data_IF_257865961102
#
_entry.id   IF_257865961102
#
_cell.length_a   1.000
_cell.length_b   1.000
_cell.length_c   1.000
_cell.angle_alpha   90.00
_cell.angle_beta   90.00
_cell.angle_gamma   90.00
#
_symmetry.space_group_name_H-M   'P 1'
#
loop_
_entity.id
_entity.type
_entity.pdbx_description
1 polymer ?
#
# COMPACT_ATOMS: atom_id res chain seq x y z
N UNK A 1 4.03 20.99 -7.99
CA UNK A 1 4.70 20.15 -6.40
C UNK A 1 5.36 19.06 -6.57
N UNK A 2 6.76 18.99 -6.17
CA UNK A 2 7.67 17.70 -5.91
C UNK A 2 6.50 16.70 -5.91
N UNK A 3 6.62 15.59 -6.23
CA UNK A 3 5.77 14.43 -5.42
C UNK A 3 6.78 13.59 -5.29
N UNK A 4 7.45 13.20 -3.63
CA UNK A 4 8.15 11.96 -3.87
C UNK A 4 7.88 11.01 -4.26
N UNK A 5 8.07 10.48 -5.07
CA UNK A 5 7.75 9.01 -6.04
C UNK A 5 9.01 7.90 -5.66
N UNK A 6 9.03 6.60 -5.27
CA UNK A 6 9.51 5.51 -5.08
C UNK A 6 9.49 4.08 -5.76
N UNK A 7 10.17 3.72 -6.40
CA UNK A 7 9.85 2.15 -7.08
C UNK A 7 10.23 1.33 -5.62
N UNK A 8 9.17 0.25 -5.15
CA UNK A 8 9.98 -0.37 -4.03
C UNK A 8 9.17 -1.79 -4.21
N UNK A 9 10.21 -2.71 -4.20
CA UNK A 9 10.25 -4.02 -4.84
C UNK A 9 9.63 -4.73 -3.21
N UNK A 10 8.54 -5.06 -3.14
CA UNK A 10 8.11 -5.89 -2.30
C UNK A 10 7.94 -7.74 -2.35
N UNK A 11 8.58 -8.81 -1.95
CA UNK A 11 8.90 -10.10 -2.83
C UNK A 11 9.06 -9.98 -3.68
N UNK A 12 8.53 -10.62 -4.87
CA UNK A 12 8.37 -10.59 -6.41
C UNK A 12 7.81 -9.41 -7.23
N UNK A 13 7.03 -8.55 -6.68
CA UNK A 13 6.15 -7.37 -7.03
C UNK A 13 7.03 -5.54 -6.85
N UNK A 14 6.59 -5.27 -8.20
CA UNK A 14 7.00 -4.09 -7.85
C UNK A 14 5.46 -2.88 -7.84
N UNK A 15 5.82 -1.85 -6.93
CA UNK A 15 5.19 -1.16 -6.41
C UNK A 15 5.67 0.71 -6.53
N UNK A 16 4.56 1.55 -7.32
CA UNK A 16 5.12 2.64 -7.68
C UNK A 16 4.62 3.41 -6.06
N UNK A 17 5.17 4.36 -5.21
CA UNK A 17 5.10 4.14 -4.04
C UNK A 17 5.08 6.03 -4.07
N UNK A 18 3.78 6.96 -3.86
CA UNK A 18 3.81 7.97 -3.68
C UNK A 18 3.93 8.47 -2.15
N UNK A 19 4.22 9.60 -2.05
CA UNK A 19 4.34 10.47 -0.53
C UNK A 19 4.02 11.85 -0.89
N UNK A 20 2.79 12.11 -0.36
CA UNK A 20 2.10 13.44 -0.53
C UNK A 20 2.31 14.08 0.87
N UNK A 21 2.42 15.31 1.11
CA UNK A 21 3.00 15.89 2.54
C UNK A 21 0.95 16.40 2.38
N UNK A 22 1.18 16.08 3.97
CA UNK A 22 -0.17 16.36 4.49
C UNK A 22 -0.13 18.15 5.21
N UNK A 23 -1.01 19.09 5.09
CA UNK A 23 -0.87 20.65 5.99
C UNK A 23 -2.00 20.96 5.97
N UNK A 24 -2.44 21.32 7.04
CA UNK A 24 -3.07 22.66 7.80
C UNK A 24 -3.40 23.39 6.39
N UNK A 25 -5.13 23.74 6.24
CA UNK A 25 -5.41 25.07 5.27
C UNK A 25 -5.60 26.36 6.08
N UNK A 26 -4.62 26.67 7.52
CA UNK A 26 -4.88 27.55 8.02
C UNK A 26 -3.92 29.12 7.42
N UNK A 27 -3.76 29.78 8.36
CA UNK A 27 -3.25 30.72 7.85
C UNK A 27 -1.33 30.30 8.01
N UNK A 28 -1.43 29.26 9.40
CA UNK A 28 0.20 29.05 9.58
C UNK A 28 -0.18 27.53 9.11
N UNK A 29 0.51 27.28 7.91
CA UNK A 29 0.15 25.59 7.46
C UNK A 29 1.48 24.85 8.06
N UNK A 30 1.23 24.24 9.07
CA UNK A 30 1.11 22.92 10.05
C UNK A 30 1.38 21.98 9.32
N UNK A 31 3.09 21.31 9.34
CA UNK A 31 3.21 19.71 8.60
C UNK A 31 1.91 18.84 9.44
N UNK A 32 1.15 17.74 8.89
CA UNK A 32 0.05 17.01 9.72
C UNK A 32 0.73 15.97 9.95
N UNK A 33 1.23 15.58 8.80
CA UNK A 33 2.04 14.28 7.96
C UNK A 33 1.99 13.64 6.83
N UNK A 34 2.61 12.85 6.40
CA UNK A 34 2.29 12.33 4.97
C UNK A 34 1.35 11.04 4.66
N UNK A 35 0.84 11.28 3.64
CA UNK A 35 -0.46 10.24 2.78
C UNK A 35 0.57 9.27 1.56
N UNK A 36 0.73 8.74 1.72
CA UNK A 36 1.58 6.74 1.10
C UNK A 36 0.26 6.35 0.26
N UNK A 37 0.72 6.02 -0.94
CA UNK A 37 0.10 5.89 -1.86
C UNK A 37 0.24 5.10 -2.64
N UNK A 38 0.45 3.65 -3.11
CA UNK A 38 0.62 2.60 -3.58
C UNK A 38 0.30 2.18 -5.06
N UNK A 39 0.89 2.42 -6.10
CA UNK A 39 -0.21 1.51 -7.30
C UNK A 39 0.82 0.31 -8.08
N UNK A 40 -0.28 -0.60 -8.09
CA UNK A 40 0.44 -2.02 -8.84
C UNK A 40 1.41 -1.43 -10.16
N UNK A 41 2.23 -2.53 -10.82
CA UNK A 41 3.39 -2.27 -11.48
C UNK A 41 2.27 -1.67 -12.81
N UNK A 42 1.00 -1.83 -13.02
CA UNK A 42 0.12 -1.25 -14.50
C UNK A 42 0.08 0.09 -13.89
N UNK A 43 0.15 0.75 -13.00
CA UNK A 43 -0.20 2.39 -12.46
C UNK A 43 -1.97 2.36 -11.68
N UNK A 44 -2.64 0.74 -11.34
CA UNK A 44 -3.58 1.07 -10.60
C UNK A 44 -3.56 1.06 -9.23
N UNK A 45 -4.46 1.91 -8.47
CA UNK A 45 -4.31 2.01 -7.38
C UNK A 45 -4.93 0.58 -6.74
N UNK A 46 -4.00 0.80 -5.88
CA UNK A 46 -3.41 -0.76 -4.83
C UNK A 46 -3.96 -0.35 -3.14
N UNK A 47 -3.07 1.03 -3.13
CA UNK A 47 -3.67 1.03 -1.12
C UNK A 47 -3.30 2.45 -0.93
N UNK A 48 -3.76 3.08 0.38
CA UNK A 48 -3.40 4.66 0.58
C UNK A 48 -3.59 4.28 2.20
N UNK A 49 -2.57 5.09 3.13
CA UNK A 49 -2.21 5.02 4.16
C UNK A 49 -2.12 6.87 4.53
N UNK A 50 -2.76 7.66 5.54
CA UNK A 50 -2.05 8.83 6.36
C UNK A 50 -1.41 8.33 7.33
N UNK A 51 0.02 9.06 7.56
CA UNK A 51 0.68 8.82 8.61
C UNK A 51 0.71 10.15 9.51
N UNK A 52 0.98 10.33 10.82
CA UNK A 52 1.43 11.24 11.39
C UNK A 52 2.58 11.88 11.02
N UNK A 53 3.16 13.16 11.41
CA UNK A 53 4.39 13.38 11.45
C UNK A 53 5.35 13.30 11.88
N UNK A 54 5.01 12.53 12.63
CA UNK A 54 6.04 11.75 14.21
C UNK A 54 6.39 10.45 13.56
N UNK A 55 5.71 9.99 12.24
CA UNK A 55 6.02 8.43 11.83
C UNK A 55 7.32 8.16 11.32
N UNK A 56 7.76 6.85 11.84
CA UNK A 56 8.84 6.19 11.42
C UNK A 56 9.10 5.80 9.96
N UNK A 57 10.05 6.05 9.42
CA UNK A 57 9.91 5.11 7.78
C UNK A 57 9.70 3.71 8.11
N UNK A 58 10.01 3.06 8.72
CA UNK A 58 9.67 1.52 9.44
C UNK A 58 8.54 1.08 9.39
N UNK A 59 7.68 2.09 9.74
CA UNK A 59 6.17 1.66 9.82
C UNK A 59 5.35 1.79 8.79
N UNK A 60 5.88 2.96 7.83
CA UNK A 60 5.83 2.92 6.47
C UNK A 60 6.31 1.56 5.43
N UNK A 61 6.84 1.29 5.91
CA UNK A 61 7.59 0.07 5.49
C UNK A 61 6.90 -1.18 5.29
N UNK A 62 6.44 -1.10 6.71
CA UNK A 62 5.77 -2.55 7.40
C UNK A 62 4.64 -2.58 6.92
N UNK A 63 3.88 -1.00 7.09
CA UNK A 63 2.44 -1.31 6.51
C UNK A 63 2.58 -1.42 4.87
N UNK A 64 3.52 -1.29 4.26
CA UNK A 64 3.31 -1.70 2.53
C UNK A 64 3.67 -3.37 2.88
N UNK A 65 4.45 -3.90 3.59
CA UNK A 65 4.48 -5.19 3.91
C UNK A 65 3.06 -6.07 3.69
N UNK A 66 2.85 -5.54 4.73
CA UNK A 66 1.05 -6.23 5.21
C UNK A 66 0.03 -5.94 3.93
N UNK A 67 0.13 -5.04 3.13
CA UNK A 67 -0.77 -4.88 2.09
C UNK A 67 -0.59 -5.81 0.96
N UNK A 68 0.96 -5.75 0.94
CA UNK A 68 1.64 -7.06 -0.18
C UNK A 68 0.52 -7.83 0.50
N UNK A 69 1.18 -8.45 1.13
CA UNK A 69 0.70 -10.11 1.56
C UNK A 69 -0.61 -10.49 1.58
N UNK A 70 -1.89 -8.97 2.39
CA UNK A 70 -2.97 -9.28 2.27
C UNK A 70 -3.86 -9.69 0.66
N UNK A 71 -2.81 -8.69 -0.10
CA UNK A 71 -3.29 -8.78 -1.62
C UNK A 71 -3.11 -10.60 -2.39
N UNK A 72 -1.50 -10.79 -1.74
CA UNK A 72 -1.38 -12.45 -2.00
C UNK A 72 -2.19 -13.20 -1.08
N UNK A 73 -2.71 -13.36 -0.09
CA UNK A 73 -3.65 -14.43 0.50
C UNK A 73 -4.72 -14.06 -0.30
N UNK A 74 -5.20 -12.82 -0.86
CA UNK A 74 -6.95 -12.76 -1.42
C UNK A 74 -6.56 -12.94 -2.99
N UNK A 75 -5.69 -13.06 -3.63
CA UNK A 75 -5.50 -13.58 -4.72
C UNK A 75 -5.39 -15.50 -4.26
N UNK A 76 -4.82 -15.72 -3.48
CA UNK A 76 -4.50 -17.37 -3.47
C UNK A 76 -6.14 -17.94 -3.09
N UNK A 77 -6.93 -17.40 -2.35
CA UNK A 77 -8.09 -17.60 -2.13
C UNK A 77 -8.86 -17.15 -3.00
N UNK A 78 -8.81 -16.51 -4.66
CA UNK A 78 -9.94 -16.29 -5.71
C UNK A 78 -9.54 -17.53 -6.12
N UNK A 79 -7.88 -17.85 -6.22
CA UNK A 79 -7.43 -18.76 -6.97
C UNK A 79 -8.00 -20.03 -6.68
N UNK A 80 -8.18 -20.54 -5.92
CA UNK A 80 -8.28 -21.97 -4.87
C UNK A 80 -9.89 -21.73 -4.89
N UNK A 81 -10.99 -21.17 -5.02
CA UNK A 81 -12.41 -20.69 -5.29
C UNK A 81 -12.46 -21.13 -6.26
N UNK A 82 -11.60 -20.48 -7.26
CA UNK A 82 -12.40 -20.57 -9.02
C UNK A 82 -11.79 -22.05 -9.40
N UNK A 83 -11.25 -22.37 -9.20
CA UNK A 83 -10.33 -23.85 -9.26
C UNK A 83 -11.40 -25.46 -8.44
N UNK A 84 -12.37 -24.81 -7.72
CA UNK A 84 -12.66 -25.74 -6.90
C UNK A 84 -14.01 -26.15 -7.19
N UNK A 85 -13.85 -27.42 -7.66
CA UNK A 85 -15.16 -28.19 -8.50
C UNK A 85 -16.50 -28.84 -7.59
N UNK A 86 -16.71 -28.08 -6.31
CA UNK A 86 -17.63 -28.65 -5.00
C UNK A 86 -17.18 -29.56 -4.20
N UNK A 87 -15.85 -29.80 -3.90
CA UNK A 87 -15.69 -30.48 -2.68
C UNK A 87 -14.52 -29.76 -1.45
N UNK A 88 -14.84 -28.98 -0.37
CA UNK A 88 -14.27 -28.05 0.26
C UNK A 88 -14.11 -28.64 1.30
N UNK A 89 -12.81 -30.30 1.44
CA UNK A 89 -12.20 -30.97 2.33
C UNK A 89 -10.65 -30.48 2.29
N UNK A 90 -9.88 -30.47 3.03
CA UNK A 90 -8.54 -30.17 2.69
C UNK A 90 -7.58 -28.95 1.92
N UNK A 91 -8.29 -28.16 2.78
CA UNK A 91 -7.22 -26.78 3.27
C UNK A 91 -7.50 -26.18 4.73
#
# INVERSE_FOLDING_TARGET
MKKVERLVVVGAREYRVFMDKIRDLGVNQTFKGVQVTMLNKNGDFFAKKRFPSTVSPVEIESWMREMHYSDDSTETLINAFQKWDGVLDDY
#
